data_IF_157988255788
#
_entry.id   IF_157988255788
#
_cell.length_a   1.000
_cell.length_b   1.000
_cell.length_c   1.000
_cell.angle_alpha   90.00
_cell.angle_beta   90.00
_cell.angle_gamma   90.00
#
_symmetry.space_group_name_H-M   'P 1'
#
loop_
_entity.id
_entity.type
_entity.pdbx_description
1 polymer ?
#
# COMPACT_ATOMS: atom_id res chain seq x y z
N UNK A 1 1.30 -17.39 6.73
CA UNK A 1 1.88 -16.04 5.70
C UNK A 1 1.82 -14.63 6.45
N UNK A 2 2.48 -13.58 5.51
CA UNK A 2 2.26 -12.38 6.64
C UNK A 2 1.56 -11.64 5.29
N UNK A 3 0.69 -11.01 5.46
CA UNK A 3 0.15 -10.19 4.31
C UNK A 3 0.29 -8.60 5.41
N UNK A 4 -0.16 -7.84 4.24
CA UNK A 4 -0.04 -5.98 4.79
C UNK A 4 -1.07 -5.31 4.07
N UNK A 5 -1.85 -4.62 5.15
CA UNK A 5 -2.70 -2.95 4.58
C UNK A 5 -1.62 -2.09 4.63
N UNK A 6 -1.53 -1.03 3.93
CA UNK A 6 -0.32 0.02 3.69
C UNK A 6 -1.58 1.78 3.35
N UNK A 7 -2.07 2.30 4.40
CA UNK A 7 -2.89 3.55 3.99
C UNK A 7 -1.92 4.68 4.15
N UNK A 8 -2.11 5.48 3.12
CA UNK A 8 -1.66 6.70 3.36
C UNK A 8 -2.42 7.59 3.59
N UNK A 9 -2.25 8.43 5.06
CA UNK A 9 -3.18 8.82 6.14
C UNK A 9 -3.30 10.70 5.20
N UNK A 10 -3.49 10.78 3.86
CA UNK A 10 -3.92 12.04 2.99
C UNK A 10 -5.34 11.98 3.27
N UNK A 11 -6.12 10.97 3.81
CA UNK A 11 -7.45 11.11 3.83
C UNK A 11 -8.19 10.03 4.73
N UNK A 12 -9.42 10.25 5.22
CA UNK A 12 -10.34 9.16 5.89
C UNK A 12 -10.37 8.18 5.41
N UNK A 13 -10.15 6.84 6.08
CA UNK A 13 -10.37 5.50 5.87
C UNK A 13 -11.74 5.37 4.57
N UNK A 14 -12.39 5.23 3.25
CA UNK A 14 -13.29 4.77 2.64
C UNK A 14 -13.46 3.25 2.42
N UNK A 15 -14.51 2.98 1.78
CA UNK A 15 -14.61 1.55 1.90
C UNK A 15 -13.68 0.77 0.69
N UNK A 16 -13.20 1.95 -0.17
CA UNK A 16 -11.99 1.40 -0.99
C UNK A 16 -11.08 0.11 -0.23
N UNK A 17 -10.80 1.12 0.87
CA UNK A 17 -9.54 0.86 1.62
C UNK A 17 -9.66 -0.39 2.34
N UNK A 18 -10.99 -0.57 3.53
CA UNK A 18 -11.78 -1.19 4.59
C UNK A 18 -11.82 -2.41 3.73
N UNK A 19 -12.62 -2.91 2.48
CA UNK A 19 -12.09 -4.23 1.57
C UNK A 19 -11.11 -4.38 1.71
N UNK A 20 -9.90 -3.50 0.87
CA UNK A 20 -8.47 -4.29 1.01
C UNK A 20 -7.51 -4.73 2.33
N UNK A 21 -8.49 -4.21 3.47
CA UNK A 21 -7.70 -4.97 4.58
C UNK A 21 -8.28 -5.89 5.05
N UNK A 22 -9.86 -5.42 4.96
CA UNK A 22 -10.48 -7.24 5.24
C UNK A 22 -10.16 -8.18 4.68
N UNK A 23 -9.70 -8.14 2.94
CA UNK A 23 -9.37 -9.27 2.35
C UNK A 23 -8.15 -9.55 2.95
N UNK A 24 -6.82 -8.45 3.35
CA UNK A 24 -5.53 -8.76 3.93
C UNK A 24 -5.83 -10.03 5.73
N UNK A 25 -6.67 -9.15 5.70
CA UNK A 25 -7.31 -9.82 7.44
C UNK A 25 -7.53 -11.54 7.56
N UNK A 26 -8.63 -11.56 6.79
CA UNK A 26 -9.18 -12.80 6.29
C UNK A 26 -7.90 -13.73 6.08
N UNK A 27 -7.18 -13.32 4.84
CA UNK A 27 -6.02 -14.30 4.47
C UNK A 27 -5.35 -14.90 5.24
N UNK A 28 -4.73 -14.02 6.33
CA UNK A 28 -4.03 -13.77 7.46
C UNK A 28 -4.67 -15.03 8.58
N UNK A 29 -5.75 -14.42 8.95
CA UNK A 29 -6.64 -15.66 10.00
C UNK A 29 -6.49 -17.15 9.31
N UNK A 30 -7.15 -17.36 7.97
CA UNK A 30 -7.27 -18.34 7.21
C UNK A 30 -5.87 -18.89 6.85
N UNK A 31 -5.08 -18.70 6.98
CA UNK A 31 -3.76 -19.13 6.90
C UNK A 31 -2.97 -19.19 8.58
N UNK A 32 -3.19 -18.68 9.61
CA UNK A 32 -2.75 -18.81 10.99
C UNK A 32 -1.00 -18.14 10.87
N UNK A 33 -1.38 -16.97 9.89
CA UNK A 33 -0.46 -15.94 9.68
C UNK A 33 -0.96 -14.50 10.23
N UNK A 34 0.21 -13.54 9.97
CA UNK A 34 -0.32 -12.31 10.59
C UNK A 34 -0.50 -11.05 9.60
N UNK A 35 -1.44 -10.41 10.39
CA UNK A 35 -2.19 -9.08 9.25
C UNK A 35 -1.06 -8.26 10.31
N UNK A 36 -0.53 -7.29 8.79
CA UNK A 36 0.49 -6.37 8.95
C UNK A 36 -0.33 -4.84 8.90
N UNK A 37 -0.05 -3.81 9.46
CA UNK A 37 -0.56 -2.64 9.22
C UNK A 37 0.98 -1.96 9.15
N UNK A 38 0.87 -0.85 8.04
CA UNK A 38 1.86 -0.16 7.98
C UNK A 38 1.14 0.86 7.32
N UNK A 39 1.45 2.46 8.04
CA UNK A 39 1.36 3.78 7.45
C UNK A 39 2.53 4.78 6.79
N UNK A 40 1.67 4.77 5.02
CA UNK A 40 2.50 5.28 4.25
C UNK A 40 2.55 6.64 3.78
N UNK A 41 3.26 7.28 4.58
CA UNK A 41 2.69 9.01 5.33
C UNK A 41 4.23 9.40 4.43
N UNK A 42 4.83 9.12 3.32
CA UNK A 42 5.27 9.75 2.25
C UNK A 42 5.00 10.92 1.98
N UNK A 43 4.09 11.44 1.72
CA UNK A 43 2.98 12.44 1.44
C UNK A 43 2.89 13.78 2.43
N UNK A 44 4.00 13.94 2.71
CA UNK A 44 4.20 15.11 4.33
C UNK A 44 2.87 16.32 3.94
N UNK A 45 2.68 16.63 2.57
CA UNK A 45 1.74 18.06 3.33
C UNK A 45 0.41 17.08 3.36
N UNK A 46 0.18 15.78 2.97
CA UNK A 46 -1.30 15.37 2.98
C UNK A 46 -1.38 14.81 4.11
N UNK A 47 -0.11 14.26 4.99
CA UNK A 47 -0.49 13.17 5.74
C UNK A 47 -0.96 13.68 6.70
N UNK A 48 -1.78 13.80 7.79
CA UNK A 48 -2.08 14.34 9.18
C UNK A 48 -2.21 13.26 10.24
N UNK A 49 -2.23 13.48 11.19
CA UNK A 49 -2.49 12.62 12.61
C UNK A 49 -3.56 12.17 12.62
N UNK A 50 -4.74 13.56 12.63
CA UNK A 50 -5.85 13.17 12.47
C UNK A 50 -6.73 12.13 11.35
N UNK A 51 -6.18 12.07 10.21
CA UNK A 51 -6.60 11.30 8.98
C UNK A 51 -5.62 9.46 9.57
N UNK A 52 -4.33 9.89 10.01
CA UNK A 52 -3.74 8.50 10.69
C UNK A 52 -4.94 7.57 11.87
N UNK A 53 -5.34 8.38 12.88
CA UNK A 53 -5.96 8.42 13.98
C UNK A 53 -7.41 7.69 13.81
N UNK A 54 -8.26 8.39 12.14
CA UNK A 54 -9.22 8.13 11.89
C UNK A 54 -9.39 6.88 11.17
N UNK A 55 -8.36 6.52 10.88
CA UNK A 55 -8.05 4.66 9.51
C UNK A 55 -7.75 3.82 11.05
N UNK A 56 -6.59 4.29 12.03
CA UNK A 56 -6.92 3.08 13.31
C UNK A 56 -8.21 2.95 13.85
N UNK A 57 -8.94 3.63 14.13
CA UNK A 57 -10.26 3.49 14.68
C UNK A 57 -10.96 2.89 14.17
N UNK A 58 -11.57 3.30 12.72
CA UNK A 58 -12.20 2.33 11.65
C UNK A 58 -11.62 1.37 11.28
N UNK A 59 -10.36 0.72 11.32
CA UNK A 59 -10.10 -0.63 11.38
C UNK A 59 -10.47 -1.57 13.15
N UNK A 60 -10.23 -0.80 14.03
CA UNK A 60 -10.78 -1.54 14.86
C UNK A 60 -12.17 -1.20 15.08
N UNK A 61 -12.71 -0.31 14.80
CA UNK A 61 -14.34 -0.65 14.45
C UNK A 61 -14.54 -1.87 13.78
N UNK A 62 -13.87 -1.82 12.38
CA UNK A 62 -14.74 -3.14 11.86
C UNK A 62 -13.94 -4.61 12.37
N UNK A 63 -13.25 -4.33 13.22
CA UNK A 63 -12.86 -5.74 14.06
C UNK A 63 -11.46 -6.05 13.47
N UNK A 64 -11.15 -5.32 12.64
CA UNK A 64 -9.72 -5.51 11.43
C UNK A 64 -8.46 -5.21 12.32
N UNK A 65 -8.24 -5.88 13.58
CA UNK A 65 -7.07 -6.19 14.59
C UNK A 65 -5.88 -6.47 13.90
N UNK A 66 -4.70 -5.36 13.65
CA UNK A 66 -3.36 -6.12 13.16
C UNK A 66 -2.50 -6.87 14.47
N UNK A 67 -1.67 -7.48 14.43
CA UNK A 67 -0.94 -8.51 14.92
C UNK A 67 0.38 -7.56 15.02
N UNK A 68 0.66 -6.80 14.21
CA UNK A 68 2.49 -5.48 14.39
C UNK A 68 1.47 -4.31 13.20
N UNK A 69 2.44 -3.38 13.78
CA UNK A 69 1.83 -2.22 13.19
C UNK A 69 2.10 -1.21 13.92
N UNK A 70 1.79 0.29 13.65
CA UNK A 70 2.61 1.75 13.84
C UNK A 70 2.33 1.74 15.83
N UNK A 71 1.86 1.06 16.74
CA UNK A 71 1.49 1.05 17.70
C UNK A 71 2.80 -0.38 18.83
N UNK A 72 3.16 -0.85 17.53
CA UNK A 72 4.23 -1.62 18.43
C UNK A 72 5.11 -1.14 18.36
N UNK A 73 5.33 -1.00 17.00
CA UNK A 73 7.56 -0.32 16.57
C UNK A 73 6.71 0.48 14.93
N UNK A 74 7.89 1.10 15.94
CA UNK A 74 8.14 3.13 14.64
C UNK A 74 8.54 2.80 13.00
N UNK A 75 9.39 1.41 12.99
CA UNK A 75 9.46 0.74 11.30
C UNK A 75 8.54 0.50 10.69
N UNK A 76 7.08 0.75 11.28
CA UNK A 76 5.88 0.32 10.63
C UNK A 76 5.51 1.94 9.85
N UNK A 77 6.19 2.79 10.19
CA UNK A 77 6.14 4.47 9.12
C UNK A 77 6.81 4.21 8.38
N UNK A 78 6.73 4.82 6.71
CA UNK A 78 7.17 4.68 5.64
C UNK A 78 8.65 5.31 6.28
N UNK A 79 8.02 6.86 6.34
CA UNK A 79 9.29 7.69 6.73
C UNK A 79 10.43 7.29 7.67
N UNK A 80 10.19 6.83 8.37
CA UNK A 80 11.27 5.92 9.13
C UNK A 80 12.12 4.72 8.78
N UNK A 81 11.88 4.74 7.42
CA UNK A 81 13.05 3.83 6.70
C UNK A 81 13.09 4.41 5.71
N UNK A 82 13.66 6.11 5.33
CA UNK A 82 14.40 6.65 4.36
C UNK A 82 15.47 6.01 4.11
N UNK A 83 16.26 5.72 5.06
CA UNK A 83 17.69 5.36 5.22
C UNK A 83 18.01 4.01 4.47
N UNK A 84 16.98 2.96 5.10
CA UNK A 84 16.81 1.95 4.12
C UNK A 84 16.48 2.13 2.87
N UNK A 85 15.62 2.72 2.58
CA UNK A 85 15.43 2.98 0.89
C UNK A 85 16.15 3.49 -0.07
N UNK A 86 17.19 4.50 0.77
CA UNK A 86 18.30 5.23 0.45
C UNK A 86 19.49 4.04 -0.15
N UNK A 87 19.56 3.32 0.88
CA UNK A 87 20.87 1.64 0.64
C UNK A 87 20.58 0.61 -0.59
N UNK A 88 18.84 0.53 -0.38
CA UNK A 88 18.56 -0.57 -1.57
C UNK A 88 17.93 0.44 -2.82
N UNK A 89 18.17 1.34 -2.99
CA UNK A 89 18.22 2.26 -4.24
C UNK A 89 19.48 2.46 -4.63
N UNK A 90 20.49 2.42 -3.80
CA UNK A 90 22.12 2.52 -4.23
C UNK A 90 22.78 1.06 -4.54
N UNK A 91 22.14 0.04 -4.01
CA UNK A 91 22.40 -1.47 -4.02
C UNK A 91 21.91 -1.93 -5.56
N UNK A 92 20.91 -1.19 -6.20
CA UNK A 92 19.81 -1.67 -7.42
C UNK A 92 20.99 -0.87 -8.34
N UNK A 93 21.12 0.54 -8.04
CA UNK A 93 21.95 1.39 -9.26
C UNK A 93 23.53 0.24 -9.37
N UNK A 94 23.74 -0.22 -8.21
CA UNK A 94 25.48 -0.50 -8.45
C UNK A 94 25.28 -1.83 -8.90
N UNK A 95 24.17 -2.92 -8.84
CA UNK A 95 23.77 -3.88 -9.52
C UNK A 95 23.12 -4.16 -11.24
N UNK A 96 23.28 -2.43 -11.23
CA UNK A 96 22.57 -2.49 -12.47
C UNK A 96 21.23 -2.64 -12.69
N UNK A 97 19.73 -2.81 -11.78
CA UNK A 97 18.90 -3.00 -11.65
C UNK A 97 18.41 -2.13 -11.76
N UNK A 98 18.77 -0.19 -11.15
CA UNK A 98 18.12 1.01 -11.45
C UNK A 98 19.39 1.77 -12.25
N UNK A 99 18.47 2.73 -12.79
CA UNK A 99 19.07 4.05 -13.20
C UNK A 99 18.80 5.07 -12.92
N UNK A 100 19.12 6.04 -12.65
CA UNK A 100 19.26 7.17 -12.67
C UNK A 100 18.81 8.06 -14.14
N UNK A 101 17.53 8.63 -13.62
CA UNK A 101 16.72 9.64 -15.01
C UNK A 101 17.78 11.11 -15.31
N UNK A 102 16.97 11.98 -16.05
CA UNK A 102 18.10 13.22 -16.39
C UNK A 102 17.58 14.14 -15.37
N UNK A 103 16.64 13.92 -14.22
CA UNK A 103 16.25 14.63 -12.95
C UNK A 103 16.73 14.49 -11.89
N UNK A 104 17.68 13.07 -11.71
CA UNK A 104 18.48 12.35 -10.68
C UNK A 104 17.38 11.45 -9.61
N UNK A 105 15.90 11.20 -10.38
CA UNK A 105 15.26 9.97 -9.99
C UNK A 105 15.61 8.57 -10.26
N UNK A 106 15.87 8.06 -9.46
CA UNK A 106 16.70 6.40 -9.27
C UNK A 106 14.78 5.58 -9.66
N UNK A 107 15.06 4.98 -10.97
CA UNK A 107 14.24 4.28 -11.32
C UNK A 107 14.12 2.94 -11.51
N UNK A 108 14.05 2.06 -11.41
CA UNK A 108 14.05 0.51 -11.38
C UNK A 108 14.05 -0.07 -13.00
N UNK A 109 15.09 -0.59 -13.45
CA UNK A 109 14.28 -1.11 -14.70
C UNK A 109 13.12 -2.06 -14.89
N UNK A 110 12.73 -1.78 -16.35
CA UNK A 110 11.90 -3.36 -16.51
C UNK A 110 12.81 -4.49 -16.73
N UNK A 111 12.27 -5.68 -16.42
CA UNK A 111 13.10 -7.25 -16.63
C UNK A 111 12.18 -6.93 -18.33
N UNK A 112 13.40 -7.75 -19.03
CA UNK A 112 13.14 -8.01 -20.55
C UNK A 112 11.96 -9.60 -20.16
N UNK A 113 10.94 -8.97 -21.29
CA UNK A 113 10.02 -10.36 -21.44
C UNK A 113 8.43 -10.36 -20.81
N UNK A 114 7.80 -11.23 -20.75
CA UNK A 114 6.36 -11.18 -20.65
C UNK A 114 5.74 -11.09 -18.78
N UNK A 115 5.38 -10.01 -18.53
CA UNK A 115 5.05 -10.03 -17.33
C UNK A 115 3.28 -10.29 -16.84
N UNK A 116 3.07 -10.99 -16.20
CA UNK A 116 1.93 -11.27 -15.37
C UNK A 116 1.64 -10.17 -14.84
N UNK A 117 0.51 -9.39 -14.90
CA UNK A 117 0.15 -8.44 -13.62
C UNK A 117 -1.21 -8.87 -13.34
N UNK A 118 -0.91 -9.58 -11.88
CA UNK A 118 -2.70 -9.73 -11.40
C UNK A 118 -3.80 -8.47 -11.39
N UNK A 119 -3.19 -7.48 -11.41
CA UNK A 119 -3.88 -6.18 -11.55
C UNK A 119 -4.40 -6.05 -12.51
N UNK A 120 -4.30 -6.12 -13.81
CA UNK A 120 -5.06 -6.62 -14.59
C UNK A 120 -5.86 -7.31 -15.08
N UNK A 121 -5.48 -8.91 -14.58
CA UNK A 121 -6.64 -9.83 -14.23
C UNK A 121 -7.26 -10.14 -13.85
N UNK A 122 -7.54 -9.13 -12.29
CA UNK A 122 -8.33 -9.36 -11.23
C UNK A 122 -9.48 -7.85 -11.54
N UNK A 123 -10.39 -8.27 -11.57
CA UNK A 123 -11.74 -7.11 -11.58
C UNK A 123 -11.50 -6.24 -10.92
N UNK A 124 -10.96 -4.87 -10.79
CA UNK A 124 -11.60 -4.05 -9.99
C UNK A 124 -12.50 -3.01 -10.14
N UNK A 125 -13.28 -2.48 -8.63
CA UNK A 125 -14.43 -1.28 -8.91
C UNK A 125 -13.82 -0.19 -9.85
N UNK A 126 -12.78 0.13 -10.06
CA UNK A 126 -11.74 1.05 -11.35
C UNK A 126 -12.06 0.59 -12.48
N UNK A 127 -12.17 -0.56 -12.63
CA UNK A 127 -12.28 -0.70 -14.00
C UNK A 127 -13.77 -0.77 -14.43
N UNK A 128 -14.97 -0.29 -13.91
CA UNK A 128 -16.26 -0.66 -13.90
C UNK A 128 -16.86 1.24 -14.59
N UNK A 129 -15.13 1.51 -14.98
CA UNK A 129 -16.11 2.96 -15.77
C UNK A 129 -16.13 2.75 -17.22
N UNK A 130 -16.71 1.88 -17.12
CA UNK A 130 -17.30 1.31 -18.71
C UNK A 130 -18.70 1.28 -18.88
N UNK A 131 -19.63 0.95 -17.58
CA UNK A 131 -21.21 0.89 -17.87
C UNK A 131 -21.34 2.18 -17.70
N UNK A 132 -21.38 3.10 -19.00
CA UNK A 132 -22.26 4.22 -19.14
C UNK A 132 -23.57 3.57 -19.37
N UNK A 133 -24.21 4.06 -17.83
CA UNK A 133 -25.87 4.06 -18.31
C UNK A 133 -26.51 4.31 -19.45
N UNK A 134 -27.37 3.13 -20.08
CA UNK A 134 -28.06 3.75 -21.54
C UNK A 134 -28.81 4.88 -20.86
N UNK A 135 -28.01 6.04 -22.20
CA UNK A 135 -28.79 7.25 -22.12
C UNK A 135 -30.72 6.73 -22.24
N UNK A 136 -31.43 6.38 -21.48
CA UNK A 136 -32.57 6.29 -21.67
C UNK A 136 -33.30 7.68 -23.09
N UNK A 137 -33.40 7.34 -24.23
CA UNK A 137 -33.68 8.23 -25.21
C UNK A 137 -35.31 8.43 -25.04
#
# INVERSE_FOLDING_TARGET
MRVRFAPSPTGKLHIGGARTALFNYLIAKNSGGKFILRIDDTDLARSTKENEEDILNSLRWLGLNWDEGPDTDQKFYQTNRVERHVEVANELLKNEKAYKDHEGVVRIKYPEGNITCLLYTSPSPRDQRGSRMPSSA
#
